data_IF_084659852076
#
_entry.id   IF_084659852076
#
_cell.length_a   1.000
_cell.length_b   1.000
_cell.length_c   1.000
_cell.angle_alpha   90.00
_cell.angle_beta   90.00
_cell.angle_gamma   90.00
#
_symmetry.space_group_name_H-M   'P 1'
#
loop_
_entity.id
_entity.type
_entity.pdbx_description
1 polymer ?
#
# COMPACT_ATOMS: atom_id res chain seq x y z
N UNK A 1 8.58 -12.96 11.12
CA UNK A 1 8.82 -12.40 10.45
C UNK A 1 9.71 -11.70 10.55
N UNK A 2 11.26 -11.39 10.23
CA UNK A 2 11.80 -10.32 11.15
C UNK A 2 12.32 -9.48 9.56
N UNK A 3 11.66 -7.94 9.79
CA UNK A 3 12.06 -7.05 9.04
C UNK A 3 11.00 -5.99 8.76
N UNK A 4 11.18 -5.10 7.59
CA UNK A 4 10.14 -4.09 7.50
C UNK A 4 9.20 -4.90 6.60
N UNK A 5 7.90 -3.36 6.14
CA UNK A 5 6.93 -4.20 5.11
C UNK A 5 7.24 -5.18 4.14
N UNK A 6 8.52 -4.17 3.10
CA UNK A 6 8.95 -5.07 2.21
C UNK A 6 9.37 -6.87 2.23
N UNK A 7 9.67 -6.91 3.37
CA UNK A 7 9.88 -8.56 3.85
C UNK A 7 8.44 -9.61 4.15
N UNK A 8 7.74 -8.57 5.32
CA UNK A 8 6.13 -9.04 4.91
C UNK A 8 5.52 -9.19 4.07
N UNK A 9 5.69 -8.63 3.34
CA UNK A 9 5.10 -8.75 1.82
C UNK A 9 5.93 -10.59 1.10
N UNK A 10 7.05 -9.87 0.75
CA UNK A 10 7.48 -11.51 0.56
C UNK A 10 7.29 -12.81 1.28
N UNK A 11 7.10 -12.58 2.51
CA UNK A 11 6.52 -13.55 3.48
C UNK A 11 5.26 -14.03 3.20
N UNK A 12 4.48 -12.89 3.07
CA UNK A 12 3.15 -13.11 2.72
C UNK A 12 2.74 -14.27 1.45
N UNK A 13 4.21 -14.16 0.24
CA UNK A 13 3.81 -15.10 -0.31
C UNK A 13 3.39 -16.70 -0.13
N UNK A 14 4.39 -16.81 1.20
CA UNK A 14 4.78 -18.02 1.35
C UNK A 14 2.93 -18.80 2.56
N UNK A 15 2.30 -18.08 2.84
CA UNK A 15 0.91 -17.77 3.06
C UNK A 15 -0.18 -17.66 2.55
N UNK A 16 -0.38 -16.90 1.47
CA UNK A 16 -1.14 -16.54 1.02
C UNK A 16 -2.04 -17.62 0.38
N UNK A 17 -3.26 -17.71 0.61
CA UNK A 17 -4.13 -19.01 0.54
C UNK A 17 -4.06 -20.26 1.66
N UNK A 18 -3.93 -19.55 2.42
CA UNK A 18 -2.88 -20.72 3.72
C UNK A 18 -3.97 -20.01 5.00
N UNK A 19 -4.29 -21.01 6.34
CA UNK A 19 -4.81 -20.70 7.21
C UNK A 19 -3.62 -19.92 8.39
N UNK A 20 -2.64 -19.77 7.67
CA UNK A 20 -1.14 -19.46 8.83
C UNK A 20 -1.23 -17.87 8.69
N UNK A 21 -1.52 -17.38 10.53
CA UNK A 21 -1.09 -15.94 10.32
C UNK A 21 0.43 -15.60 10.27
N UNK A 22 0.66 -14.48 9.30
CA UNK A 22 1.79 -13.63 9.55
C UNK A 22 1.93 -12.86 11.30
N UNK A 23 3.36 -12.97 11.64
CA UNK A 23 3.49 -12.14 12.70
C UNK A 23 4.59 -11.50 12.02
N UNK A 24 4.86 -10.14 12.22
CA UNK A 24 5.61 -9.65 11.17
C UNK A 24 6.55 -8.03 12.59
N UNK A 25 7.74 -8.51 12.87
CA UNK A 25 8.62 -7.86 13.79
C UNK A 25 9.88 -6.81 13.31
N UNK A 26 9.38 -5.46 13.75
CA UNK A 26 9.89 -4.97 12.91
C UNK A 26 11.88 -5.17 13.05
N UNK A 27 12.64 -4.37 12.57
CA UNK A 27 13.76 -4.53 13.22
C UNK A 27 14.71 -2.85 12.84
N UNK A 28 14.11 -2.00 13.02
CA UNK A 28 14.09 -0.44 12.81
C UNK A 28 13.19 0.56 12.57
N UNK A 29 12.71 0.52 11.64
CA UNK A 29 11.97 1.52 11.08
C UNK A 29 10.39 1.20 11.44
N UNK A 30 9.62 1.89 12.03
CA UNK A 30 7.84 2.06 12.23
C UNK A 30 7.21 1.40 10.80
N UNK A 31 6.77 -0.15 10.32
CA UNK A 31 6.32 -0.20 9.49
C UNK A 31 4.36 -0.32 9.71
N UNK A 32 3.73 -0.42 8.36
CA UNK A 32 2.47 -0.44 8.77
C UNK A 32 1.79 -2.07 9.03
N UNK A 33 2.78 -3.05 8.38
CA UNK A 33 2.42 -4.26 8.85
C UNK A 33 2.94 -4.68 10.02
N UNK A 34 3.92 -4.51 10.39
CA UNK A 34 5.17 -5.00 11.55
C UNK A 34 3.88 -4.55 13.08
N UNK A 35 4.03 -5.61 13.92
CA UNK A 35 3.69 -5.84 15.21
C UNK A 35 4.50 -4.99 16.34
N UNK A 36 5.98 -5.50 16.28
CA UNK A 36 6.03 -5.34 17.25
C UNK A 36 7.83 -5.03 16.73
N UNK A 37 8.85 -4.14 17.67
CA UNK A 37 9.64 -3.83 17.53
C UNK A 37 10.96 -4.80 18.03
N UNK A 38 12.51 -4.67 17.96
CA UNK A 38 13.65 -5.90 17.97
C UNK A 38 13.49 -6.05 19.58
N UNK A 39 13.61 -4.77 20.24
CA UNK A 39 13.65 -4.92 21.81
C UNK A 39 12.47 -5.90 22.63
N UNK A 40 11.40 -6.51 22.10
CA UNK A 40 10.32 -6.93 22.37
C UNK A 40 10.19 -8.98 21.93
N UNK A 41 11.52 -8.85 20.85
CA UNK A 41 11.21 -10.36 20.27
C UNK A 41 11.20 -11.13 21.08
N UNK A 42 11.48 -11.13 22.50
CA UNK A 42 11.42 -12.61 23.36
C UNK A 42 9.40 -12.91 23.70
N UNK A 43 9.33 -11.62 24.01
CA UNK A 43 7.91 -11.67 24.46
C UNK A 43 6.99 -11.52 23.88
N UNK A 44 7.04 -11.06 22.18
CA UNK A 44 6.54 -11.60 20.89
C UNK A 44 6.75 -13.60 20.62
N UNK A 45 7.80 -13.78 20.45
CA UNK A 45 7.64 -15.24 20.37
C UNK A 45 6.67 -16.04 21.73
N UNK A 46 7.10 -15.59 23.26
CA UNK A 46 6.52 -16.39 24.25
C UNK A 46 4.95 -16.16 23.79
N UNK A 47 4.22 -15.15 23.20
CA UNK A 47 2.92 -14.98 23.08
C UNK A 47 2.60 -15.68 22.19
N UNK A 48 3.33 -15.74 21.22
CA UNK A 48 2.87 -16.84 20.02
C UNK A 48 3.18 -18.25 20.41
N UNK A 49 4.08 -18.56 21.30
CA UNK A 49 4.06 -19.62 21.77
C UNK A 49 2.33 -20.31 22.55
N UNK A 50 2.10 -19.61 23.25
CA UNK A 50 1.18 -19.59 23.96
C UNK A 50 -0.05 -19.26 23.01
N UNK A 51 -0.28 -18.89 22.33
CA UNK A 51 -1.60 -18.42 20.98
C UNK A 51 -2.21 -17.46 21.46
N UNK A 52 -1.41 -16.29 22.45
CA UNK A 52 -2.08 -14.94 22.86
C UNK A 52 -2.08 -13.86 21.40
N UNK A 53 -2.56 -13.76 20.51
CA UNK A 53 -2.72 -12.91 19.88
C UNK A 53 -3.91 -12.95 19.31
N UNK A 54 -3.97 -11.80 18.24
CA UNK A 54 -5.70 -12.07 17.63
C UNK A 54 -5.29 -11.89 16.04
N UNK A 55 -6.12 -12.35 15.09
CA UNK A 55 -5.92 -12.29 13.87
C UNK A 55 -6.65 -11.98 12.96
N UNK A 56 -6.12 -10.62 12.17
CA UNK A 56 -6.50 -9.65 11.85
C UNK A 56 -6.44 -10.33 9.72
N UNK A 57 -7.92 -10.01 9.26
CA UNK A 57 -7.37 -10.29 8.18
C UNK A 57 -7.90 -9.22 7.35
N UNK A 58 -6.68 -9.51 6.10
CA UNK A 58 -6.11 -8.16 4.94
C UNK A 58 -6.86 -9.10 4.00
N UNK A 59 -7.79 -7.45 3.34
CA UNK A 59 -8.11 -7.56 1.90
C UNK A 59 -6.83 -7.84 1.03
N UNK A 60 -6.85 -8.53 0.07
CA UNK A 60 -6.02 -8.93 -1.13
C UNK A 60 -6.99 -8.83 -2.16
N UNK A 61 -6.05 -7.83 -3.89
CA UNK A 61 -6.58 -8.17 -4.81
C UNK A 61 -6.14 -9.40 -5.39
N UNK A 62 -7.10 -9.89 -6.54
CA UNK A 62 -6.72 -11.12 -7.27
C UNK A 62 -6.81 -9.71 -8.67
N UNK A 63 -5.64 -10.73 -9.52
CA UNK A 63 -5.38 -10.08 -10.65
C UNK A 63 -5.36 -10.61 -12.14
N UNK A 64 -5.68 -10.95 -13.08
CA UNK A 64 -5.98 -11.43 -14.15
C UNK A 64 -5.56 -11.01 -15.21
N UNK A 65 -4.47 -11.14 -16.15
CA UNK A 65 -3.96 -10.75 -17.55
C UNK A 65 -4.32 -11.23 -18.52
N UNK A 66 -5.06 -10.93 -19.34
CA UNK A 66 -5.67 -11.37 -20.62
C UNK A 66 -4.57 -10.77 -21.37
N UNK A 67 -3.68 -11.52 -22.51
CA UNK A 67 -2.86 -11.03 -23.21
C UNK A 67 -3.44 -11.56 -24.67
N UNK A 68 -2.94 -10.34 -25.53
CA UNK A 68 -3.98 -10.41 -26.85
C UNK A 68 -4.04 -11.44 -27.89
N UNK A 69 -2.67 -12.53 -27.77
CA UNK A 69 -2.55 -13.55 -28.20
C UNK A 69 -3.84 -14.72 -27.84
N UNK A 70 -4.71 -14.23 -27.18
CA UNK A 70 -6.10 -14.91 -26.71
C UNK A 70 -5.84 -16.02 -25.74
N UNK A 71 -4.56 -16.22 -25.24
CA UNK A 71 -4.28 -17.66 -24.57
C UNK A 71 -4.51 -17.69 -22.80
N UNK A 72 -5.00 -18.37 -22.49
CA UNK A 72 -5.39 -18.22 -20.67
C UNK A 72 -4.68 -17.43 -19.91
N UNK A 73 -5.80 -16.65 -19.67
CA UNK A 73 -5.02 -15.40 -18.41
C UNK A 73 -3.86 -15.85 -17.54
N UNK A 74 -3.08 -14.97 -17.51
CA UNK A 74 -1.92 -15.04 -16.37
C UNK A 74 -2.63 -14.17 -14.94
N UNK A 75 -2.45 -15.33 -13.83
CA UNK A 75 -3.19 -14.82 -12.07
C UNK A 75 -2.02 -14.30 -11.41
N UNK A 76 -2.08 -13.46 -11.13
CA UNK A 76 -1.79 -12.77 -9.85
C UNK A 76 -2.61 -12.32 -8.24
N UNK A 77 -2.07 -11.63 -8.06
CA UNK A 77 -2.76 -11.20 -6.80
C UNK A 77 -1.82 -10.08 -5.70
N UNK A 78 -2.29 -9.33 -5.06
CA UNK A 78 -1.42 -8.01 -4.46
C UNK A 78 -2.36 -8.18 -2.98
N UNK A 79 -1.20 -7.78 -2.02
CA UNK A 79 -1.33 -7.33 -0.33
C UNK A 79 -1.59 -5.91 -0.25
N UNK A 80 -1.27 -5.19 -1.00
CA UNK A 80 -0.60 -3.76 -1.52
C UNK A 80 -1.79 -3.37 -2.54
N UNK A 81 -0.85 -3.34 -3.86
CA UNK A 81 -1.22 -3.15 -4.86
C UNK A 81 -0.85 -3.63 -5.84
N UNK A 82 -1.55 -3.65 -7.20
CA UNK A 82 -1.24 -4.32 -8.61
C UNK A 82 -1.11 -2.93 -9.46
N UNK A 83 0.05 -2.55 -10.01
CA UNK A 83 0.52 -1.25 -10.57
C UNK A 83 0.10 -1.40 -12.20
N UNK A 84 0.14 -0.93 -12.94
CA UNK A 84 0.44 -1.08 -14.40
C UNK A 84 1.04 0.17 -15.12
N UNK A 85 2.23 -0.32 -14.97
CA UNK A 85 3.40 0.93 -16.04
C UNK A 85 4.12 0.98 -16.79
N UNK A 86 4.49 2.05 -17.67
CA UNK A 86 4.73 2.14 -18.70
C UNK A 86 6.43 1.22 -18.96
N UNK A 87 6.34 0.73 -19.31
CA UNK A 87 7.77 0.07 -19.90
C UNK A 87 8.51 0.75 -20.54
N UNK A 88 8.70 1.94 -21.02
CA UNK A 88 9.80 2.69 -21.83
C UNK A 88 9.30 3.86 -20.93
N UNK A 89 10.84 4.35 -20.10
CA UNK A 89 10.75 5.44 -19.50
C UNK A 89 10.16 6.72 -20.17
N UNK A 90 10.54 7.04 -21.47
CA UNK A 90 10.84 8.48 -21.97
C UNK A 90 9.07 8.45 -22.72
N UNK A 91 8.55 6.72 -23.07
CA UNK A 91 7.07 7.08 -23.66
C UNK A 91 6.34 7.00 -22.73
N UNK A 92 4.73 7.70 -22.87
CA UNK A 92 3.53 7.40 -21.92
C UNK A 92 2.94 6.21 -22.45
N UNK A 93 2.24 5.19 -21.60
CA UNK A 93 1.49 4.38 -22.12
C UNK A 93 0.19 4.67 -22.00
N UNK A 94 -0.49 4.62 -23.04
CA UNK A 94 -2.16 4.89 -23.04
C UNK A 94 -2.87 3.80 -22.83
N UNK A 95 -4.18 3.98 -21.77
CA UNK A 95 -4.96 3.17 -21.24
C UNK A 95 -6.19 3.40 -21.15
N UNK A 96 -7.47 2.46 -21.24
CA UNK A 96 -8.67 2.82 -20.74
C UNK A 96 -8.95 2.17 -19.26
N UNK A 97 -9.07 2.74 -18.52
CA UNK A 97 -9.09 2.33 -17.18
C UNK A 97 -11.15 2.35 -17.17
N UNK A 98 -11.50 1.49 -16.87
CA UNK A 98 -12.83 0.72 -16.30
C UNK A 98 -13.28 -0.09 -14.89
N UNK A 99 -14.56 0.34 -15.14
CA UNK A 99 -15.19 -0.40 -13.63
C UNK A 99 -16.39 -1.23 -14.48
N UNK A 100 -16.52 -2.26 -13.55
CA UNK A 100 -17.49 -3.28 -13.83
C UNK A 100 -18.32 -3.43 -15.56
N UNK A 101 -17.31 -3.58 -16.35
CA UNK A 101 -17.25 -3.78 -17.53
C UNK A 101 -17.65 -2.51 -18.72
N UNK A 102 -17.28 -1.24 -17.51
CA UNK A 102 -18.18 0.11 -18.37
C UNK A 102 -16.79 1.23 -18.55
N UNK A 103 -16.04 1.70 -19.64
CA UNK A 103 -14.79 2.46 -19.61
C UNK A 103 -15.08 3.65 -18.95
N UNK A 104 -14.58 3.78 -17.72
CA UNK A 104 -14.50 5.20 -16.97
C UNK A 104 -13.46 6.81 -17.53
N UNK A 105 -12.48 6.38 -18.11
CA UNK A 105 -11.26 7.29 -18.47
C UNK A 105 -10.59 6.86 -19.17
N UNK A 106 -10.33 7.30 -20.54
CA UNK A 106 -9.13 7.07 -21.12
C UNK A 106 -7.56 7.76 -21.12
N UNK A 107 -6.71 7.78 -21.05
CA UNK A 107 -5.70 8.65 -21.20
C UNK A 107 -4.32 8.08 -21.01
N UNK A 108 -3.59 9.23 -21.26
CA UNK A 108 -1.60 8.73 -21.64
C UNK A 108 -1.25 9.13 -19.71
N UNK A 109 -0.42 8.33 -19.32
CA UNK A 109 -0.05 8.48 -18.26
C UNK A 109 1.33 7.48 -17.85
N UNK A 110 1.81 7.82 -17.14
CA UNK A 110 2.76 7.01 -16.46
C UNK A 110 2.51 5.60 -16.08
N UNK A 111 1.44 5.37 -15.37
CA UNK A 111 0.90 4.32 -14.93
C UNK A 111 -0.64 4.60 -14.23
N UNK A 112 -0.83 2.96 -13.94
CA UNK A 112 -2.44 3.21 -13.03
C UNK A 112 -1.93 2.31 -11.65
N UNK A 113 -2.23 2.63 -10.62
CA UNK A 113 -1.92 1.98 -9.38
C UNK A 113 -3.50 1.26 -8.70
N UNK A 114 -4.00 0.10 -8.28
CA UNK A 114 -5.05 -0.19 -7.91
C UNK A 114 -5.00 -1.16 -6.58
N UNK A 115 -5.13 -0.37 -5.92
CA UNK A 115 -4.56 -0.74 -4.50
C UNK A 115 -5.65 -1.45 -3.49
N UNK A 116 -5.64 -2.06 -2.26
CA UNK A 116 -6.37 -2.18 -1.05
C UNK A 116 -6.00 -1.23 -0.04
N UNK A 117 -6.73 -1.23 1.45
CA UNK A 117 -6.56 -0.57 1.79
C UNK A 117 -5.03 -0.32 2.46
N UNK A 118 -4.65 -1.70 2.73
CA UNK A 118 -3.07 -2.19 2.88
C UNK A 118 -2.19 -1.13 2.17
N UNK A 119 -2.06 -1.23 1.06
CA UNK A 119 -1.33 -0.24 -0.13
C UNK A 119 -2.13 0.91 0.08
N UNK A 120 -2.81 1.46 0.05
CA UNK A 120 -3.76 2.50 0.11
C UNK A 120 -2.45 4.23 0.74
N UNK A 121 -1.68 3.30 1.95
CA UNK A 121 -0.31 4.22 2.76
C UNK A 121 0.66 3.53 2.06
N UNK A 122 1.51 2.57 1.01
CA UNK A 122 2.58 2.19 0.27
C UNK A 122 2.55 3.08 -0.89
N UNK A 123 2.60 2.52 -2.70
CA UNK A 123 2.44 3.19 -3.57
C UNK A 123 1.81 4.38 -4.10
N UNK A 124 0.32 3.84 -3.69
CA UNK A 124 -1.14 4.58 -3.75
C UNK A 124 -0.38 5.97 -2.84
N UNK A 125 -0.17 5.64 -2.24
CA UNK A 125 -0.02 7.57 -1.44
C UNK A 125 0.71 8.00 -1.60
N UNK A 126 1.93 7.98 -2.26
CA UNK A 126 3.30 8.72 -2.59
C UNK A 126 2.71 8.94 -4.11
N UNK A 127 1.67 8.35 -5.00
CA UNK A 127 0.83 8.81 -6.32
C UNK A 127 -0.01 9.99 -5.79
N UNK A 128 -0.56 10.81 -4.24
CA UNK A 128 -1.60 11.02 -3.99
C UNK A 128 -3.03 10.75 -3.55
N UNK A 129 -3.10 9.32 -3.29
CA UNK A 129 -4.29 8.29 -3.33
C UNK A 129 -4.14 8.56 -2.02
N UNK A 130 -5.76 8.66 -1.00
CA UNK A 130 -6.31 8.78 -0.05
C UNK A 130 -5.96 7.80 0.96
N UNK A 131 -5.44 8.15 2.10
CA UNK A 131 -4.83 6.98 3.17
C UNK A 131 -6.94 6.03 3.42
N UNK A 132 -6.25 4.79 3.33
CA UNK A 132 -7.83 3.73 3.66
C UNK A 132 -7.77 3.48 4.99
N UNK A 133 -8.26 3.04 5.66
CA UNK A 133 -8.64 2.83 7.20
C UNK A 133 -8.37 0.60 6.98
N UNK A 134 -7.63 0.21 7.78
CA UNK A 134 -7.76 -1.65 7.33
C UNK A 134 -8.98 -1.99 7.06
N UNK A 135 -9.66 -1.65 7.86
CA UNK A 135 -11.02 -2.08 7.83
C UNK A 135 -11.90 -1.80 6.77
N UNK A 136 -11.81 -0.59 5.96
CA UNK A 136 -12.81 -0.53 4.84
C UNK A 136 -12.29 -1.55 3.57
N UNK A 137 -13.62 -2.14 3.52
CA UNK A 137 -13.46 -3.30 2.27
C UNK A 137 -13.73 -2.58 0.66
N UNK A 138 -12.31 -1.44 0.51
CA UNK A 138 -12.41 -1.01 -0.96
C UNK A 138 -11.16 -0.89 -1.93
N UNK A 139 -11.47 -1.04 -3.05
CA UNK A 139 -10.38 -0.94 -4.22
C UNK A 139 -10.21 0.26 -4.60
N UNK A 140 -8.84 1.02 -4.50
CA UNK A 140 -8.16 2.22 -4.52
C UNK A 140 -7.71 2.17 -6.00
N UNK A 141 -8.22 2.90 -7.35
CA UNK A 141 -7.49 3.30 -7.99
C UNK A 141 -6.67 4.52 -8.49
N UNK A 142 -5.80 4.71 -8.74
CA UNK A 142 -4.83 6.08 -8.64
C UNK A 142 -4.22 6.29 -10.12
N UNK A 143 -4.15 7.07 -10.95
CA UNK A 143 -3.54 6.89 -11.86
C UNK A 143 -2.22 8.32 -11.56
N UNK A 144 -1.42 7.68 -12.27
CA UNK A 144 0.14 8.00 -12.00
C UNK A 144 0.43 8.86 -13.04
N UNK A 145 0.90 10.37 -13.07
CA UNK A 145 0.70 11.08 -14.02
C UNK A 145 0.28 11.29 -15.25
N UNK A 146 -1.31 11.34 -15.07
CA UNK A 146 -2.10 11.38 -15.87
C UNK A 146 -2.64 12.55 -16.88
N UNK A 147 -2.83 12.37 -18.38
CA UNK A 147 -2.71 13.85 -19.08
C UNK A 147 -4.10 13.47 -19.10
N UNK A 148 -5.05 13.79 -18.54
CA UNK A 148 -6.60 13.90 -18.74
C UNK A 148 -7.46 15.31 -17.71
N UNK A 149 -8.29 15.63 -18.06
CA UNK A 149 -9.21 16.36 -17.40
C UNK A 149 -9.45 15.80 -15.82
N UNK A 150 -9.67 14.54 -16.04
CA UNK A 150 -10.29 14.38 -14.58
C UNK A 150 -9.10 13.20 -14.52
N UNK A 151 -8.15 13.25 -13.51
CA UNK A 151 -7.34 12.67 -13.35
C UNK A 151 -7.15 12.64 -11.66
N UNK A 152 -8.26 12.12 -11.11
CA UNK A 152 -8.74 12.04 -9.60
C UNK A 152 -8.76 10.55 -9.70
N UNK A 153 -7.96 10.27 -7.95
CA UNK A 153 -8.11 8.65 -7.46
C UNK A 153 -9.56 8.52 -7.14
N UNK A 154 -9.72 6.91 -7.10
CA UNK A 154 -11.28 6.76 -7.20
C UNK A 154 -11.07 5.41 -6.37
N UNK A 155 -12.15 5.65 -5.13
CA UNK A 155 -12.73 4.55 -4.67
C UNK A 155 -13.88 3.53 -4.56
N UNK A 156 -13.74 2.25 -5.43
CA UNK A 156 -14.76 1.56 -5.75
C UNK A 156 -15.14 0.30 -4.70
N UNK A 157 -16.67 0.03 -5.03
CA UNK A 157 -16.96 -1.06 -3.65
C UNK A 157 -16.26 -2.39 -4.03
N UNK A 158 -16.34 -3.63 -3.01
CA UNK A 158 -15.69 -4.63 -2.69
C UNK A 158 -16.08 -5.82 -4.00
N UNK A 159 -17.25 -5.12 -4.58
CA UNK A 159 -17.55 -6.14 -5.61
C UNK A 159 -17.52 -6.00 -6.85
N UNK A 160 -17.06 -4.40 -6.88
CA UNK A 160 -16.75 -4.31 -8.77
C UNK A 160 -15.03 -4.49 -8.61
N UNK A 161 -15.28 -4.97 -10.67
CA UNK A 161 -14.29 -5.10 -11.48
C UNK A 161 -13.56 -3.96 -11.91
N UNK A 162 -11.95 -3.86 -11.78
CA UNK A 162 -11.37 -2.62 -12.27
C UNK A 162 -10.94 -2.99 -13.41
N UNK A 163 -10.54 -2.91 -14.67
CA UNK A 163 -9.85 -2.80 -15.58
C UNK A 163 -9.39 -1.77 -15.92
N UNK A 164 -8.09 -2.31 -16.69
CA UNK A 164 -6.94 -1.07 -17.09
C UNK A 164 -6.52 -1.77 -18.27
N UNK A 165 -6.56 -1.61 -19.55
CA UNK A 165 -6.92 -1.81 -20.79
C UNK A 165 -5.64 -1.26 -21.47
N UNK A 166 -4.73 -1.85 -22.28
CA UNK A 166 -3.81 -0.89 -23.09
C UNK A 166 -3.86 -0.84 -24.24
N UNK A 167 -4.34 0.20 -24.40
CA UNK A 167 -4.45 0.74 -26.09
C UNK A 167 -3.57 -0.06 -26.98
N UNK A 168 -3.83 -0.90 -28.36
CA UNK A 168 -3.23 -1.50 -29.38
C UNK A 168 -2.35 -0.17 -30.26
N UNK A 169 -2.73 0.85 -29.96
CA UNK A 169 -2.05 1.94 -30.29
C UNK A 169 -0.71 2.75 -29.49
N UNK A 170 -0.79 2.08 -28.25
CA UNK A 170 0.14 2.84 -26.79
C UNK A 170 1.31 2.88 -27.42
N UNK A 171 2.04 4.24 -27.44
CA UNK A 171 3.45 4.31 -28.10
C UNK A 171 4.35 3.36 -26.94
N UNK A 172 4.16 3.44 -25.35
CA UNK A 172 5.05 2.02 -24.90
C UNK A 172 3.93 1.30 -24.38
N UNK A 173 4.37 -0.09 -24.61
CA UNK A 173 4.14 -1.49 -23.87
C UNK A 173 3.42 -0.88 -22.34
N UNK A 174 3.49 -2.12 -21.48
CA UNK A 174 3.18 -2.00 -19.98
C UNK A 174 3.79 -2.99 -19.45
N UNK A 175 3.77 -3.27 -18.31
CA UNK A 175 4.24 -3.91 -17.20
C UNK A 175 3.36 -3.98 -16.25
N UNK A 176 2.65 -5.05 -15.59
CA UNK A 176 1.93 -5.13 -14.23
C UNK A 176 2.94 -5.35 -13.43
N UNK A 177 3.03 -5.04 -12.32
CA UNK A 177 4.23 -5.68 -10.97
C UNK A 177 3.12 -5.49 -9.60
N UNK A 178 3.12 -6.44 -9.27
CA UNK A 178 2.10 -7.19 -8.18
C UNK A 178 3.06 -6.81 -6.76
N UNK A 179 2.81 -6.00 -5.76
CA UNK A 179 3.75 -5.54 -4.71
C UNK A 179 5.12 -5.47 -4.57
N UNK A 180 5.05 -4.61 -5.68
CA UNK A 180 6.37 -3.88 -6.25
C UNK A 180 7.63 -5.49 -6.29
N UNK A 181 7.25 -7.18 -6.83
CA UNK A 181 7.71 -7.21 -7.45
C UNK A 181 7.41 -8.29 -8.22
N UNK A 182 6.34 -8.98 -8.18
CA UNK A 182 5.99 -9.95 -9.42
C UNK A 182 5.18 -9.33 -10.45
N UNK A 183 6.28 -9.57 -11.61
CA UNK A 183 6.07 -8.86 -12.36
C UNK A 183 5.83 -9.77 -13.73
N UNK A 184 4.82 -9.12 -14.46
CA UNK A 184 3.88 -9.33 -16.04
C UNK A 184 4.47 -8.52 -17.14
N UNK A 185 4.67 -8.88 -17.89
CA UNK A 185 5.08 -7.94 -19.61
C UNK A 185 3.69 -7.66 -19.75
N UNK A 186 3.01 -6.63 -20.29
CA UNK A 186 2.36 -6.05 -21.03
C UNK A 186 2.23 -5.67 -22.35
N UNK A 187 1.69 -6.49 -23.39
CA UNK A 187 2.02 -6.09 -25.03
C UNK A 187 1.01 -5.23 -25.15
N UNK A 188 1.24 -3.88 -26.29
CA UNK A 188 0.07 -3.33 -26.69
C UNK A 188 -1.58 -4.71 -26.78
N UNK A 189 -2.88 -4.08 -26.15
CA UNK A 189 -3.96 -4.89 -26.58
C UNK A 189 -4.19 -5.62 -25.13
N UNK A 190 -2.86 -5.69 -24.22
CA UNK A 190 -3.35 -6.29 -23.08
C UNK A 190 -4.71 -5.72 -22.20
N UNK A 191 -5.07 -6.75 -21.31
CA UNK A 191 -6.04 -6.12 -20.71
C UNK A 191 -5.86 -6.30 -18.87
N UNK A 192 -5.77 -6.19 -18.09
CA UNK A 192 -5.79 -6.11 -16.99
C UNK A 192 -6.51 -6.45 -15.70
N UNK A 193 -7.44 -7.21 -15.35
CA UNK A 193 -8.76 -7.06 -14.29
C UNK A 193 -8.50 -7.35 -12.91
N UNK A 194 -8.74 -6.34 -12.29
CA UNK A 194 -8.48 -6.40 -10.62
C UNK A 194 -9.96 -6.42 -10.15
N UNK A 195 -9.53 -7.26 -9.21
CA UNK A 195 -10.52 -7.19 -8.21
C UNK A 195 -10.55 -8.14 -6.37
N UNK A 196 -11.30 -7.63 -5.39
CA UNK A 196 -11.39 -8.00 -4.51
C UNK A 196 -10.87 -9.29 -4.34
N UNK A 197 -10.09 -10.30 -3.62
CA UNK A 197 -10.09 -11.68 -3.73
C UNK A 197 -10.76 -11.88 -2.15
N UNK A 198 -11.28 -13.44 -2.40
CA UNK A 198 -12.10 -14.15 -1.65
C UNK A 198 -11.62 -14.61 -0.37
N UNK A 199 -9.91 -14.73 -0.62
CA UNK A 199 -8.61 -15.25 0.30
C UNK A 199 -8.07 -13.90 0.70
N UNK A 200 -8.26 -13.47 1.88
CA UNK A 200 -7.62 -12.78 2.84
C UNK A 200 -6.19 -13.32 3.31
N UNK A 201 -5.47 -12.12 3.09
CA UNK A 201 -4.22 -12.84 4.06
C UNK A 201 -4.38 -12.63 5.31
N UNK A 202 -3.75 -13.28 6.69
CA UNK A 202 -3.93 -13.37 7.79
C UNK A 202 -2.92 -12.52 8.58
N UNK A 203 -2.78 -11.57 9.57
CA UNK A 203 -1.85 -11.14 10.35
C UNK A 203 -2.20 -11.22 11.65
N UNK A 204 -0.82 -11.60 12.36
CA UNK A 204 -1.41 -11.75 13.75
C UNK A 204 -0.61 -10.55 14.86
N UNK A 205 -1.70 -10.48 15.27
CA UNK A 205 -1.85 -8.91 16.06
C UNK A 205 -1.31 -9.21 17.50
N UNK A 206 0.08 -8.33 18.10
CA UNK A 206 0.36 -8.81 19.39
C UNK A 206 -0.25 -7.41 20.46
N UNK A 207 -0.66 -6.47 19.42
CA UNK A 207 -1.37 -4.84 19.82
C UNK A 207 -2.34 -4.95 19.65
N UNK A 208 -3.30 -3.93 20.62
CA UNK A 208 -4.65 -3.82 20.05
C UNK A 208 -4.55 -1.74 20.31
N UNK A 209 -3.37 -1.28 19.75
CA UNK A 209 -3.14 -0.31 19.34
C UNK A 209 -4.08 0.33 17.72
N UNK A 210 -4.82 1.36 18.00
CA UNK A 210 -5.40 1.95 17.04
C UNK A 210 -4.30 1.91 15.61
N UNK A 211 -5.01 2.00 14.68
CA UNK A 211 -4.51 2.65 13.07
C UNK A 211 -4.07 3.75 13.30
N UNK A 212 -4.32 5.00 14.02
CA UNK A 212 -4.11 6.19 14.29
C UNK A 212 -2.81 6.49 14.55
N UNK A 213 -2.13 5.46 15.38
CA UNK A 213 -1.26 5.68 16.31
C UNK A 213 -0.07 5.25 15.38
N UNK A 214 0.00 4.34 14.67
CA UNK A 214 0.70 3.91 13.54
C UNK A 214 1.01 5.11 12.62
N UNK A 215 -0.29 5.49 11.64
CA UNK A 215 -0.39 6.33 10.91
C UNK A 215 0.55 7.96 11.18
N UNK A 216 0.25 8.21 12.68
CA UNK A 216 1.16 9.66 13.45
C UNK A 216 2.26 8.85 13.38
N UNK A 217 2.85 8.08 13.61
CA UNK A 217 4.40 7.70 13.93
C UNK A 217 4.88 7.29 12.83
N UNK A 218 4.56 6.85 11.74
CA UNK A 218 4.40 6.20 10.46
C UNK A 218 5.42 7.97 9.83
N UNK A 219 3.84 8.39 9.67
CA UNK A 219 4.59 10.17 9.06
C UNK A 219 5.06 10.92 9.73
N UNK A 220 5.29 11.06 11.06
CA UNK A 220 5.94 11.99 12.35
C UNK A 220 4.83 13.01 12.04
N UNK A 221 3.53 12.61 11.94
CA UNK A 221 2.25 13.70 11.82
C UNK A 221 2.07 14.48 13.01
N UNK A 222 1.68 15.93 12.71
CA UNK A 222 2.02 16.86 14.46
C UNK A 222 0.34 16.72 14.50
N UNK A 223 0.39 15.89 15.81
CA UNK A 223 -0.51 16.16 16.81
C UNK A 223 -0.71 17.45 18.04
N UNK A 224 -0.37 18.08 17.71
CA UNK A 224 0.16 19.25 18.47
C UNK A 224 0.04 20.38 17.93
N UNK A 225 -0.48 21.60 17.74
CA UNK A 225 -0.76 22.61 17.02
C UNK A 225 0.90 23.38 17.13
N UNK A 226 0.76 23.96 15.97
CA UNK A 226 1.94 24.74 15.29
C UNK A 226 1.74 26.00 16.37
N UNK A 227 1.42 26.85 17.31
CA UNK A 227 1.56 27.59 18.33
C UNK A 227 1.86 26.73 19.34
N UNK A 228 1.16 25.62 19.91
CA UNK A 228 1.56 25.27 20.97
C UNK A 228 3.27 24.39 20.82
N UNK A 229 3.57 23.93 19.90
CA UNK A 229 4.83 23.56 19.57
C UNK A 229 5.95 24.95 19.63
N UNK A 230 5.98 26.24 19.26
CA UNK A 230 6.55 27.56 18.89
C UNK A 230 6.03 27.97 20.58
N UNK A 231 5.54 27.74 21.64
CA UNK A 231 5.15 28.02 22.85
C UNK A 231 6.50 27.39 23.79
N UNK A 232 6.15 25.47 23.34
CA UNK A 232 6.74 24.96 24.20
C UNK A 232 8.52 24.62 24.06
N UNK A 233 8.83 25.23 22.39
CA UNK A 233 10.38 25.89 21.88
C UNK A 233 11.11 27.10 22.66
N UNK A 234 10.38 28.22 22.96
CA UNK A 234 10.28 29.33 22.96
C UNK A 234 10.39 29.31 24.74
N UNK A 235 10.03 27.96 25.49
CA UNK A 235 9.85 27.89 27.01
C UNK A 235 10.90 27.60 26.89
N UNK A 236 11.70 25.84 26.66
CA UNK A 236 13.01 25.67 27.10
C UNK A 236 14.23 26.34 26.41
N UNK A 237 13.67 27.23 25.38
CA UNK A 237 14.80 28.08 25.73
C UNK A 237 15.04 28.79 26.14
N UNK A 238 14.21 29.87 26.89
CA UNK A 238 13.69 30.57 28.36
C UNK A 238 14.60 29.88 29.35
N UNK A 239 14.62 28.44 29.69
CA UNK A 239 14.81 27.75 30.92
C UNK A 239 16.11 27.35 30.34
N UNK A 240 16.92 26.84 29.55
CA UNK A 240 18.14 27.22 29.07
C UNK A 240 18.80 28.34 29.58
N UNK A 241 18.47 29.90 29.17
CA UNK A 241 18.88 30.54 29.46
C UNK A 241 19.28 31.35 30.64
N UNK A 242 18.04 30.44 31.52
CA UNK A 242 18.06 30.76 32.81
C UNK A 242 19.41 30.34 33.93
N UNK A 243 19.13 28.71 32.96
CA UNK A 243 20.24 27.96 33.88
C UNK A 243 21.31 28.27 33.59
N UNK A 244 22.18 28.89 32.33
CA UNK A 244 23.66 29.05 32.50
C UNK A 244 23.96 30.95 33.22
N UNK A 245 22.67 31.37 33.19
CA UNK A 245 22.74 32.59 33.89
C UNK A 245 23.40 32.40 35.51
N UNK A 246 22.76 31.07 35.67
CA UNK A 246 22.88 30.59 37.27
C UNK A 246 24.21 30.24 37.68
N UNK A 247 24.85 29.53 36.79
CA UNK A 247 26.04 28.92 36.77
C UNK A 247 27.07 29.71 36.78
N UNK A 248 27.06 31.29 36.64
CA UNK A 248 27.95 31.94 36.14
C UNK A 248 28.29 33.18 37.50
N UNK A 249 26.93 32.90 38.55
CA UNK A 249 27.15 33.60 39.72
C UNK A 249 27.30 33.21 40.95
#
# INVERSE_FOLDING_TARGET
VLGGDGTILRAAELTHGTDVPLLGVNLGHVGFLAESEREDLHAAVARLAARDYTVEERTVVDVRVHLPDGGEPVRGWALNEATVEKAQRERMIEVVVGVDGRPVSSFGCDGVVTATATGSTAHAFSAGGPVMWPEVDAVLVVPLAAHALFARPLVVGPRSTVTVDVLPRSASSGVLTCDGRRRIDLPNGSRVEVRRSDTPLRLARLSTAPFTDRLVSKFSLPVVGWRERAADVSGRAAERSRATTREEE
#
